data_IF_938149483189
#
_entry.id   IF_938149483189
#
_cell.length_a   1.000
_cell.length_b   1.000
_cell.length_c   1.000
_cell.angle_alpha   90.00
_cell.angle_beta   90.00
_cell.angle_gamma   90.00
#
_symmetry.space_group_name_H-M   'P 1'
#
loop_
_entity.id
_entity.type
_entity.pdbx_description
1 polymer ?
#
# COMPACT_ATOMS: atom_id res chain seq x y z
N UNK A 1 7.82 -4.08 38.67
CA UNK A 1 9.00 -4.75 37.72
C UNK A 1 8.04 -4.34 36.05
N UNK A 2 8.53 -3.67 35.33
CA UNK A 2 8.02 -3.91 33.99
C UNK A 2 8.79 -3.97 32.86
N UNK A 3 8.52 -5.02 32.22
CA UNK A 3 9.79 -5.66 31.48
C UNK A 3 9.39 -4.76 29.64
N UNK A 4 10.55 -3.98 30.28
CA UNK A 4 10.47 -3.11 28.78
C UNK A 4 11.28 -4.46 27.38
N UNK A 5 10.16 -4.75 26.35
CA UNK A 5 10.93 -5.65 25.48
C UNK A 5 11.46 -4.84 24.48
N UNK A 6 12.80 -5.18 24.51
CA UNK A 6 13.84 -4.42 23.86
C UNK A 6 13.90 -5.04 22.18
N UNK A 7 13.63 -3.25 21.21
CA UNK A 7 13.65 -3.95 19.41
C UNK A 7 14.49 -3.21 18.91
N UNK A 8 15.26 -4.22 18.27
CA UNK A 8 17.01 -4.19 17.72
C UNK A 8 17.01 -3.99 16.21
N UNK A 9 16.94 -2.67 15.52
CA UNK A 9 16.99 -2.54 14.34
C UNK A 9 18.65 -2.77 13.77
N UNK A 10 19.36 -3.59 13.09
CA UNK A 10 20.78 -4.08 12.97
C UNK A 10 20.60 -3.08 11.33
N UNK A 11 21.48 -1.96 10.79
CA UNK A 11 21.74 -1.60 9.67
C UNK A 11 22.44 -2.27 8.81
N UNK A 12 22.25 -2.99 7.60
CA UNK A 12 23.25 -2.95 6.65
C UNK A 12 23.92 -2.09 5.94
N UNK A 13 24.75 -1.69 6.10
CA UNK A 13 25.60 -0.68 5.18
C UNK A 13 26.02 -1.44 3.96
N UNK A 14 26.36 -0.44 2.60
CA UNK A 14 27.27 -1.26 1.28
C UNK A 14 27.00 -0.14 0.31
N UNK A 15 28.24 1.29 0.97
CA UNK A 15 28.01 2.27 -0.18
C UNK A 15 28.85 1.49 -1.30
N UNK A 16 28.68 2.10 -2.67
CA UNK A 16 29.12 2.04 -3.79
C UNK A 16 28.14 3.35 -5.12
N UNK A 17 29.23 4.28 -4.74
CA UNK A 17 29.03 5.68 -5.96
C UNK A 17 29.24 4.93 -7.31
N UNK A 18 28.29 5.27 -7.98
CA UNK A 18 28.39 5.30 -9.31
C UNK A 18 27.32 6.57 -10.09
N UNK A 19 28.13 7.23 -10.83
CA UNK A 19 27.63 8.54 -11.42
C UNK A 19 26.90 8.29 -12.53
N UNK A 20 25.40 8.97 -12.71
CA UNK A 20 24.52 9.32 -14.01
C UNK A 20 25.15 10.02 -15.06
N UNK A 21 24.93 10.18 -16.00
CA UNK A 21 24.96 10.93 -17.36
C UNK A 21 22.91 11.03 -17.33
N UNK A 22 23.35 12.87 -17.76
CA UNK A 22 21.81 13.66 -18.29
C UNK A 22 21.61 13.50 -19.17
N UNK A 23 20.24 13.04 -19.72
CA UNK A 23 19.19 13.17 -20.99
C UNK A 23 17.78 13.33 -20.39
N UNK A 24 17.84 14.41 -21.35
CA UNK A 24 16.42 15.32 -21.71
C UNK A 24 15.13 14.43 -21.50
N UNK A 25 14.16 15.01 -20.92
CA UNK A 25 12.97 14.31 -21.25
C UNK A 25 12.04 15.60 -21.73
N UNK A 26 12.28 15.24 -22.99
CA UNK A 26 10.50 16.17 -24.26
C UNK A 26 9.47 15.58 -23.87
N UNK A 27 8.78 16.37 -23.57
CA UNK A 27 7.05 16.58 -23.94
C UNK A 27 6.09 15.84 -23.27
N UNK A 28 5.67 16.57 -21.87
CA UNK A 28 4.37 16.13 -21.56
C UNK A 28 2.72 17.02 -22.97
N UNK A 29 2.49 16.03 -23.36
CA UNK A 29 1.07 16.47 -23.20
C UNK A 29 -0.26 17.11 -22.82
N UNK A 30 -0.48 17.73 -22.77
CA UNK A 30 -1.47 18.51 -21.94
C UNK A 30 -3.06 18.05 -22.67
N UNK A 31 -3.65 16.83 -22.10
CA UNK A 31 -4.84 16.47 -22.22
C UNK A 31 -6.27 17.27 -22.02
N UNK A 32 -6.83 18.52 -22.62
CA UNK A 32 -7.65 19.07 -22.58
C UNK A 32 -9.22 18.22 -22.22
N UNK A 33 -10.39 18.11 -21.18
CA UNK A 33 -11.24 17.27 -21.43
C UNK A 33 -12.15 18.91 -21.63
N UNK A 34 -12.26 18.60 -22.86
CA UNK A 34 -13.58 19.73 -23.19
C UNK A 34 -14.89 18.67 -22.99
N UNK A 35 -15.96 19.42 -22.37
CA UNK A 35 -17.46 19.37 -22.07
C UNK A 35 -17.94 18.15 -23.03
N UNK A 36 -18.54 17.28 -22.58
CA UNK A 36 -19.65 16.35 -23.30
C UNK A 36 -21.02 16.18 -21.98
N UNK A 37 -21.52 17.27 -21.87
CA UNK A 37 -22.97 16.59 -21.68
C UNK A 37 -24.04 15.79 -22.41
N UNK A 38 -24.92 15.21 -21.62
CA UNK A 38 -26.50 14.51 -22.41
C UNK A 38 -26.24 13.18 -23.01
N UNK A 39 -26.45 12.40 -22.15
CA UNK A 39 -27.91 11.94 -21.91
C UNK A 39 -28.39 10.71 -21.12
N UNK A 40 -29.23 11.24 -20.20
CA UNK A 40 -29.50 9.74 -19.18
C UNK A 40 -29.30 8.00 -19.63
N UNK A 41 -28.27 7.88 -18.67
CA UNK A 41 -28.41 7.08 -18.51
C UNK A 41 -27.84 6.67 -17.03
N UNK A 42 -28.74 6.14 -16.15
CA UNK A 42 -27.96 5.81 -14.70
C UNK A 42 -27.90 4.15 -14.92
N UNK A 43 -26.67 3.89 -14.89
CA UNK A 43 -26.33 3.11 -14.26
C UNK A 43 -26.28 2.96 -13.23
N UNK A 44 -26.90 2.17 -12.41
CA UNK A 44 -26.92 1.76 -10.88
C UNK A 44 -25.61 1.31 -11.03
N UNK A 45 -24.46 1.56 -10.37
CA UNK A 45 -23.47 1.16 -10.00
C UNK A 45 -23.92 0.69 -8.57
N UNK A 46 -23.88 -0.61 -8.90
CA UNK A 46 -24.27 -1.98 -7.59
C UNK A 46 -23.33 -1.42 -6.75
N UNK A 47 -23.24 -0.68 -5.99
CA UNK A 47 -22.64 -0.64 -4.41
C UNK A 47 -22.32 -1.96 -4.26
N UNK A 48 -21.42 -3.01 -4.33
CA UNK A 48 -21.47 -3.88 -3.67
C UNK A 48 -21.44 -3.69 -1.98
N UNK A 49 -22.33 -3.89 -1.70
CA UNK A 49 -22.81 -3.61 -0.31
C UNK A 49 -21.85 -5.22 0.61
N UNK A 50 -20.62 -4.66 1.34
CA UNK A 50 -20.19 -5.40 1.91
C UNK A 50 -21.02 -5.70 3.03
N UNK A 51 -21.25 -6.68 3.39
CA UNK A 51 -22.05 -7.57 4.58
C UNK A 51 -21.73 -6.65 5.69
N UNK A 52 -22.93 -6.24 6.08
CA UNK A 52 -23.29 -5.59 7.71
C UNK A 52 -22.02 -5.73 8.59
N UNK A 53 -21.01 -5.60 8.81
CA UNK A 53 -19.92 -5.46 9.47
C UNK A 53 -20.30 -4.32 10.75
N UNK A 54 -20.11 -4.50 12.08
CA UNK A 54 -20.51 -3.71 13.36
C UNK A 54 -19.89 -2.55 13.56
N UNK A 55 -20.26 -1.59 14.08
CA UNK A 55 -20.51 -0.28 14.22
C UNK A 55 -18.48 0.10 14.92
N UNK A 56 -18.26 -1.12 15.55
CA UNK A 56 -16.58 -1.20 16.10
C UNK A 56 -15.70 -1.07 15.13
N UNK A 57 -16.12 -1.74 13.98
CA UNK A 57 -15.65 -2.48 12.46
C UNK A 57 -14.93 -1.25 11.34
N UNK A 58 -16.52 -0.47 12.00
CA UNK A 58 -16.48 1.21 10.95
C UNK A 58 -15.69 1.78 11.32
N UNK A 59 -15.47 1.85 12.54
CA UNK A 59 -14.19 3.59 12.95
C UNK A 59 -12.59 3.05 12.37
N UNK A 60 -12.40 1.64 13.04
CA UNK A 60 -10.62 1.59 12.59
C UNK A 60 -10.54 1.53 11.13
N UNK A 61 -11.02 1.05 10.12
CA UNK A 61 -10.84 1.50 8.55
C UNK A 61 -10.40 2.56 8.09
N UNK A 62 -11.60 3.42 8.42
CA UNK A 62 -11.11 4.49 8.04
C UNK A 62 -9.95 5.55 8.87
N UNK A 63 -9.48 5.85 9.73
CA UNK A 63 -8.41 5.75 10.91
C UNK A 63 -7.30 4.82 9.70
N UNK A 64 -7.47 3.82 9.77
CA UNK A 64 -6.15 2.99 8.62
C UNK A 64 -6.30 3.54 7.76
N UNK A 65 -7.32 3.82 7.03
CA UNK A 65 -6.81 4.37 5.39
C UNK A 65 -6.19 6.15 4.92
N UNK A 66 -6.85 6.86 6.42
CA UNK A 66 -5.90 7.68 6.78
C UNK A 66 -4.50 8.01 7.14
N UNK A 67 -4.01 7.19 7.92
CA UNK A 67 -2.54 6.58 8.04
C UNK A 67 -1.68 6.58 6.67
N UNK A 68 -2.86 5.58 5.87
CA UNK A 68 -2.07 5.01 4.78
C UNK A 68 -1.58 6.35 3.80
N UNK A 69 -2.94 7.15 3.70
CA UNK A 69 -3.13 8.40 3.09
C UNK A 69 -1.74 9.29 3.27
N UNK A 70 -1.99 9.53 4.42
CA UNK A 70 -0.53 10.29 5.07
C UNK A 70 1.03 9.68 4.66
N UNK A 71 0.72 8.32 5.36
CA UNK A 71 2.43 7.93 4.99
C UNK A 71 2.51 7.76 3.48
N UNK A 72 1.76 7.36 2.75
CA UNK A 72 1.94 7.27 1.26
C UNK A 72 2.86 8.35 0.57
N UNK A 73 2.28 9.93 1.27
CA UNK A 73 2.54 10.97 0.17
C UNK A 73 3.70 12.01 1.17
N UNK A 74 3.97 11.72 2.56
CA UNK A 74 5.02 12.19 2.68
C UNK A 74 6.38 11.99 2.61
N UNK A 75 6.88 11.78 1.11
CA UNK A 75 7.94 11.93 1.12
C UNK A 75 8.77 12.99 0.17
N UNK A 76 9.46 13.19 0.94
CA UNK A 76 10.36 14.53 0.57
C UNK A 76 10.75 14.86 -0.43
N UNK A 77 10.64 13.95 -1.70
CA UNK A 77 11.47 14.20 -2.80
C UNK A 77 10.84 13.52 -4.10
N UNK A 78 10.57 13.53 -5.28
CA UNK A 78 10.47 12.61 -5.99
C UNK A 78 10.78 11.64 -6.91
N UNK A 79 12.62 11.75 -6.35
CA UNK A 79 13.38 10.79 -7.09
C UNK A 79 13.90 9.82 -6.25
N UNK A 80 13.55 9.63 -4.58
CA UNK A 80 14.34 8.70 -4.03
C UNK A 80 12.65 7.53 -3.81
N UNK A 81 13.37 6.20 -4.02
CA UNK A 81 12.35 5.06 -3.66
C UNK A 81 12.14 4.73 -2.13
N UNK A 82 11.02 4.22 -1.76
CA UNK A 82 10.65 4.22 -0.42
C UNK A 82 11.78 3.12 0.04
N UNK A 83 12.35 2.75 1.17
CA UNK A 83 12.87 2.09 1.85
C UNK A 83 12.11 1.51 2.72
N UNK A 84 11.32 0.26 3.20
CA UNK A 84 10.29 -0.62 3.72
C UNK A 84 10.55 -0.22 4.99
N UNK A 85 11.83 0.10 5.79
CA UNK A 85 11.82 0.89 7.20
C UNK A 85 11.31 2.36 6.92
N UNK A 86 11.34 3.34 6.22
CA UNK A 86 11.29 4.51 5.72
C UNK A 86 9.16 4.15 5.82
N UNK A 87 8.59 3.77 5.07
CA UNK A 87 7.20 3.21 4.57
C UNK A 87 6.72 3.15 6.31
N UNK A 88 7.54 1.96 7.14
CA UNK A 88 7.35 1.38 8.58
C UNK A 88 7.16 2.52 9.36
N UNK A 89 8.18 3.65 9.56
CA UNK A 89 8.49 4.74 10.05
C UNK A 89 6.94 5.63 9.51
N UNK A 90 6.78 5.97 8.54
CA UNK A 90 6.10 6.87 8.27
C UNK A 90 4.53 6.28 8.88
N UNK A 91 4.06 5.14 8.48
CA UNK A 91 2.88 4.69 9.01
C UNK A 91 2.70 5.07 10.99
N UNK A 92 3.78 4.55 11.33
CA UNK A 92 3.90 4.76 12.84
C UNK A 92 3.97 6.01 13.41
N UNK A 93 4.63 7.17 12.79
CA UNK A 93 4.47 8.38 13.14
C UNK A 93 3.58 8.94 12.77
N UNK A 94 2.40 8.48 11.88
CA UNK A 94 0.66 9.34 11.57
C UNK A 94 -0.23 7.86 12.67
N UNK A 95 0.34 7.00 12.97
CA UNK A 95 -0.54 6.35 13.88
C UNK A 95 -0.52 6.53 15.05
N UNK A 96 0.85 7.01 15.87
CA UNK A 96 0.39 7.59 17.21
C UNK A 96 -0.39 8.80 17.35
N UNK A 97 -0.41 9.43 16.09
CA UNK A 97 -1.29 10.74 16.32
C UNK A 97 -2.79 10.15 15.79
N UNK A 98 -3.19 8.63 15.45
CA UNK A 98 -4.57 8.70 14.40
C UNK A 98 -5.19 7.37 15.46
N UNK A 99 -4.08 6.69 16.04
CA UNK A 99 -4.59 5.67 17.00
C UNK A 99 -4.22 6.07 18.49
N UNK A 100 -5.24 5.04 19.55
CA UNK A 100 -5.12 5.06 20.71
C UNK A 100 -3.39 4.10 20.99
N UNK A 101 -3.59 2.82 20.38
CA UNK A 101 -2.44 2.36 20.52
C UNK A 101 -2.06 2.06 18.77
N UNK A 102 -0.62 2.78 18.47
CA UNK A 102 -0.38 2.63 17.23
C UNK A 102 -0.03 1.05 16.64
N UNK A 103 0.59 0.49 17.46
CA UNK A 103 0.79 -1.21 17.39
C UNK A 103 -0.44 -2.15 16.43
N UNK A 104 -1.62 -1.20 16.39
CA UNK A 104 -2.73 -2.05 15.71
C UNK A 104 -2.83 -1.54 14.33
N UNK A 105 -2.31 -0.41 13.89
CA UNK A 105 -2.48 0.35 12.75
C UNK A 105 -1.53 -0.72 11.95
N UNK A 106 -0.19 -1.15 12.53
CA UNK A 106 0.83 -2.26 11.54
C UNK A 106 0.02 -3.99 11.38
N UNK A 107 -0.59 -4.02 12.50
CA UNK A 107 -1.85 -4.87 12.88
C UNK A 107 -3.14 -5.14 11.58
N UNK A 108 -3.71 -3.99 11.53
CA UNK A 108 -4.28 -3.72 10.47
C UNK A 108 -4.04 -3.64 9.01
N UNK A 109 -2.66 -3.56 8.74
CA UNK A 109 -2.18 -3.15 7.48
C UNK A 109 -2.06 -4.91 7.00
N UNK A 110 -1.48 -5.71 7.89
CA UNK A 110 -1.72 -7.12 7.65
C UNK A 110 -2.75 -8.22 7.70
N UNK A 111 -3.61 -7.70 8.28
CA UNK A 111 -4.81 -8.16 7.83
C UNK A 111 -5.41 -8.02 6.55
N UNK A 112 -5.70 -6.32 6.13
CA UNK A 112 -5.44 -5.88 5.24
C UNK A 112 -5.35 -6.82 3.90
N UNK A 113 -3.82 -6.77 3.67
CA UNK A 113 -2.97 -7.31 2.96
C UNK A 113 -3.30 -9.07 2.72
N UNK A 114 -3.71 -9.84 3.70
CA UNK A 114 -4.34 -11.14 3.99
C UNK A 114 -5.15 -11.19 3.31
N UNK A 115 -6.21 -9.70 3.42
CA UNK A 115 -7.45 -10.17 2.54
C UNK A 115 -7.32 -9.98 1.26
N UNK A 116 -6.54 -9.07 0.77
CA UNK A 116 -6.54 -8.58 -0.12
C UNK A 116 -5.97 -10.12 -1.26
N UNK A 117 -4.59 -10.91 -0.09
CA UNK A 117 -4.55 -11.83 -1.11
C UNK A 117 -5.35 -13.16 -1.64
N UNK A 118 -6.58 -12.63 -0.99
CA UNK A 118 -8.00 -13.75 -0.89
C UNK A 118 -8.38 -13.55 -2.52
N UNK A 119 -8.30 -12.64 -3.70
CA UNK A 119 -8.42 -12.31 -4.97
C UNK A 119 -8.02 -13.56 -5.33
N UNK A 120 -8.97 -13.86 -6.30
CA UNK A 120 -8.75 -14.58 -7.52
C UNK A 120 -7.47 -14.61 -8.53
N UNK A 121 -6.74 -15.07 -8.58
CA UNK A 121 -5.41 -15.82 -9.05
C UNK A 121 -4.20 -14.49 -8.48
N UNK A 122 -4.18 -13.66 -7.58
CA UNK A 122 -3.37 -13.02 -6.72
C UNK A 122 -2.22 -13.57 -6.39
N UNK A 123 -2.21 -14.98 -5.63
CA UNK A 123 -1.24 -15.84 -5.33
C UNK A 123 -0.56 -16.36 -6.32
N UNK A 124 -1.63 -16.49 -7.08
CA UNK A 124 -1.02 -17.63 -8.58
C UNK A 124 -0.07 -16.13 -9.21
N UNK A 125 -0.52 -15.45 -9.39
CA UNK A 125 0.42 -14.32 -10.26
C UNK A 125 1.69 -13.81 -9.53
N UNK A 126 1.59 -13.81 -8.27
CA UNK A 126 2.71 -13.90 -7.71
C UNK A 126 3.84 -14.66 -7.37
N UNK A 127 3.22 -16.11 -7.33
CA UNK A 127 4.09 -17.29 -7.41
C UNK A 127 4.58 -17.36 -8.51
N UNK A 128 4.19 -17.07 -9.46
CA UNK A 128 4.96 -17.04 -11.22
C UNK A 128 6.10 -16.37 -11.11
N UNK A 129 6.16 -15.05 -10.96
CA UNK A 129 6.99 -14.37 -10.67
C UNK A 129 7.62 -14.28 -9.49
N UNK A 130 8.10 -15.65 -8.62
CA UNK A 130 8.52 -15.91 -7.72
C UNK A 130 9.12 -15.22 -6.44
N UNK A 131 7.40 -14.44 -6.20
CA UNK A 131 7.55 -12.92 -5.22
C UNK A 131 6.50 -13.31 -4.23
N UNK A 132 6.89 -13.47 -2.93
CA UNK A 132 6.17 -13.39 -1.86
C UNK A 132 4.51 -13.25 -1.91
N UNK A 133 3.55 -13.50 -1.69
CA UNK A 133 2.02 -12.55 -1.50
C UNK A 133 1.87 -11.67 -0.52
N UNK A 134 2.50 -12.05 0.38
CA UNK A 134 2.12 -11.50 1.81
C UNK A 134 2.86 -10.14 1.30
N UNK A 135 3.99 -9.90 1.11
CA UNK A 135 4.87 -8.73 1.02
C UNK A 135 4.28 -7.58 -0.26
N UNK A 136 4.32 -8.27 -1.13
CA UNK A 136 3.54 -7.80 -2.71
C UNK A 136 2.27 -6.89 -1.99
N UNK A 137 1.23 -7.76 -1.08
CA UNK A 137 -0.16 -7.40 -0.62
C UNK A 137 0.18 -6.28 0.74
N UNK A 138 1.37 -6.35 1.17
CA UNK A 138 1.18 -5.42 2.05
C UNK A 138 1.62 -3.69 1.70
N UNK A 139 2.54 -3.75 0.59
CA UNK A 139 2.95 -2.52 -0.17
C UNK A 139 1.43 -2.33 -0.93
N UNK A 140 0.91 -2.85 -1.72
CA UNK A 140 -0.41 -2.82 -2.86
C UNK A 140 -1.44 -1.98 -1.12
N UNK A 141 -1.65 -2.33 -0.34
CA UNK A 141 -2.31 -1.90 1.00
C UNK A 141 -1.54 -0.50 1.31
N UNK A 142 -0.11 -0.38 1.67
CA UNK A 142 0.42 1.08 1.71
C UNK A 142 0.33 1.96 0.54
N UNK A 143 0.48 1.72 -0.84
CA UNK A 143 0.10 2.52 -1.92
C UNK A 143 -1.64 3.12 -1.82
N UNK A 144 -2.44 2.57 -1.08
CA UNK A 144 -3.82 2.99 -0.77
C UNK A 144 -5.03 2.23 -1.16
N UNK A 145 -5.98 2.86 -0.45
CA UNK A 145 -7.06 2.30 -0.96
C UNK A 145 -7.70 1.90 -2.18
N UNK A 146 -7.32 3.32 -3.43
CA UNK A 146 -7.40 3.03 -4.56
C UNK A 146 -7.25 2.20 -4.85
N UNK A 147 -5.64 1.23 -5.07
CA UNK A 147 -4.90 0.58 -5.86
C UNK A 147 -5.77 -1.01 -5.18
N UNK A 148 -5.89 -0.93 -4.10
CA UNK A 148 -6.53 -1.92 -3.57
C UNK A 148 -7.93 -2.32 -4.21
N UNK A 149 -8.28 -1.22 -4.15
CA UNK A 149 -10.09 -1.74 -5.01
C UNK A 149 -9.79 -2.09 -6.25
N UNK A 150 -8.62 -1.42 -7.34
CA UNK A 150 -8.41 -1.51 -8.64
C UNK A 150 -7.91 -2.70 -8.66
N UNK A 151 -7.10 -3.81 -8.01
CA UNK A 151 -6.43 -5.09 -7.34
C UNK A 151 -7.62 -6.06 -7.74
N UNK A 152 -8.57 -5.99 -6.64
CA UNK A 152 -9.79 -6.42 -6.82
C UNK A 152 -10.87 -6.77 -7.55
N UNK A 153 -10.59 -5.29 -8.57
CA UNK A 153 -11.66 -5.15 -9.88
C UNK A 153 -10.90 -5.90 -11.12
N UNK A 154 -9.79 -5.53 -11.37
CA UNK A 154 -8.97 -5.80 -12.39
C UNK A 154 -7.49 -7.02 -12.29
N UNK A 155 -7.25 -7.54 -11.02
CA UNK A 155 -5.90 -8.33 -10.59
C UNK A 155 -4.90 -8.02 -10.54
N UNK A 156 -3.97 -8.04 -10.14
CA UNK A 156 -2.50 -7.45 -9.67
C UNK A 156 -1.84 -7.40 -11.09
N UNK A 157 -1.92 -8.35 -11.97
CA UNK A 157 -1.04 -8.13 -13.10
C UNK A 157 -1.39 -6.93 -14.07
N UNK A 158 -3.27 -6.71 -14.20
CA UNK A 158 -3.46 -5.22 -14.96
C UNK A 158 -3.27 -4.11 -14.49
N UNK A 159 -2.85 -4.06 -12.42
CA UNK A 159 -3.03 -2.89 -12.20
C UNK A 159 -1.38 -2.37 -11.89
N UNK A 160 -0.70 -3.48 -11.46
CA UNK A 160 0.85 -3.14 -11.35
C UNK A 160 1.75 -3.90 -12.42
N UNK A 161 1.41 -4.94 -13.22
CA UNK A 161 2.15 -5.94 -13.81
C UNK A 161 3.49 -6.38 -13.49
N UNK A 162 4.53 -5.75 -13.90
CA UNK A 162 6.12 -6.52 -13.80
C UNK A 162 6.40 -5.15 -12.65
N UNK A 163 5.76 -4.18 -12.39
CA UNK A 163 5.94 -3.12 -10.85
C UNK A 163 6.25 -3.91 -9.70
N UNK A 164 5.25 -5.21 -9.48
CA UNK A 164 5.16 -5.72 -8.75
C UNK A 164 6.89 -6.27 -7.86
N UNK A 165 7.69 -6.63 -8.76
CA UNK A 165 9.16 -7.25 -9.03
C UNK A 165 9.69 -6.38 -7.32
N UNK A 166 9.28 -5.08 -7.48
CA UNK A 166 9.70 -4.36 -6.42
C UNK A 166 9.54 -4.32 -4.85
N UNK A 167 8.27 -4.99 -4.66
CA UNK A 167 7.49 -5.57 -3.39
C UNK A 167 8.18 -6.76 -2.83
N UNK A 168 9.23 -6.95 -3.23
CA UNK A 168 10.37 -8.35 -2.65
C UNK A 168 10.23 -9.11 -1.35
N UNK A 169 10.01 -7.40 -0.55
CA UNK A 169 10.78 -7.85 1.09
C UNK A 169 9.23 -7.19 1.61
N UNK A 170 9.13 -7.23 3.15
CA UNK A 170 7.45 -6.95 3.54
C UNK A 170 7.75 -5.50 4.22
N UNK A 171 6.92 -4.60 4.36
CA UNK A 171 7.19 -3.30 5.13
C UNK A 171 7.16 -3.89 6.69
N UNK A 172 5.98 -4.92 7.01
CA UNK A 172 6.59 -5.43 8.61
C UNK A 172 6.28 -6.74 8.80
N UNK A 173 7.31 -7.46 9.73
CA UNK A 173 7.10 -8.47 9.80
C UNK A 173 6.49 -8.76 11.40
N UNK A 174 5.15 -9.70 11.04
CA UNK A 174 4.39 -10.39 12.29
C UNK A 174 5.14 -11.94 12.66
N UNK A 175 5.36 -12.30 13.93
CA UNK A 175 5.49 -13.43 13.90
C UNK A 175 4.15 -13.88 14.36
N UNK A 176 3.80 -14.88 12.83
CA UNK A 176 2.70 -15.86 13.00
C UNK A 176 2.29 -16.49 13.78
N UNK A 177 1.95 -16.37 15.02
CA UNK A 177 1.72 -17.37 16.42
C UNK A 177 0.67 -18.71 15.71
#
# INVERSE_FOLDING_TARGET
MKKQKKFTLTAAQGAGTISAPESEISNIATVTIDKLNDKDEVVETEEFKLEVVDEDTKDWQHTFWNVMWLASRTKPTPTTTWSNEEKAEAIMAYAEDLYADPTLCLRHLVWTADRLRKVEGFDAYCSRLGLNPDCVAQHIVFDGYYNVQAVIKLGVEEVYGAYIAMFSLPIVTFDRE
#
